data_IF_189589839996
#
_entry.id   IF_189589839996
#
_cell.length_a   1.000
_cell.length_b   1.000
_cell.length_c   1.000
_cell.angle_alpha   90.00
_cell.angle_beta   90.00
_cell.angle_gamma   90.00
#
_symmetry.space_group_name_H-M   'P 1'
#
loop_
_entity.id
_entity.type
_entity.pdbx_description
1 polymer ?
#
# COMPACT_ATOMS: atom_id res chain seq x y z
N UNK A 1 7.30 15.89 -24.05
CA UNK A 1 6.97 17.04 -22.67
C UNK A 1 5.35 17.13 -23.23
N UNK A 2 4.90 17.26 -23.86
CA UNK A 2 3.60 18.17 -24.56
C UNK A 2 2.66 17.17 -23.55
N UNK A 3 2.73 15.65 -23.87
CA UNK A 3 1.30 14.97 -23.05
C UNK A 3 1.55 15.30 -21.54
N UNK A 4 2.75 15.08 -20.41
CA UNK A 4 3.27 15.27 -19.27
C UNK A 4 2.69 16.84 -18.75
N UNK A 5 2.84 17.52 -19.69
CA UNK A 5 2.27 18.85 -19.10
C UNK A 5 0.30 19.01 -19.30
N UNK A 6 0.01 19.13 -20.17
CA UNK A 6 -1.35 18.43 -20.03
C UNK A 6 -1.78 17.58 -19.12
N UNK A 7 -1.31 16.22 -18.69
CA UNK A 7 -1.65 15.63 -17.64
C UNK A 7 -2.03 16.34 -16.49
N UNK A 8 -0.54 17.29 -16.32
CA UNK A 8 -0.45 17.67 -15.11
C UNK A 8 -1.52 18.97 -14.71
N UNK A 9 -1.62 19.94 -16.17
CA UNK A 9 -2.90 20.83 -16.30
C UNK A 9 -4.27 19.91 -15.97
N UNK A 10 -4.58 18.58 -16.34
CA UNK A 10 -5.68 18.43 -15.83
C UNK A 10 -5.73 17.87 -14.54
N UNK A 11 -4.91 17.30 -14.22
CA UNK A 11 -4.49 16.50 -12.26
C UNK A 11 -5.25 17.89 -11.88
N UNK A 12 -5.23 19.24 -11.84
CA UNK A 12 -5.23 20.17 -10.86
C UNK A 12 -6.76 21.03 -11.32
N UNK A 13 -7.55 20.20 -11.94
CA UNK A 13 -8.89 20.39 -12.54
C UNK A 13 -9.66 19.87 -11.50
N UNK A 14 -11.18 20.36 -10.95
CA UNK A 14 -11.78 19.99 -9.79
C UNK A 14 -12.47 18.80 -10.11
N UNK A 15 -12.86 18.10 -11.08
CA UNK A 15 -13.16 16.65 -11.83
C UNK A 15 -11.49 15.86 -11.51
N UNK A 16 -11.07 15.98 -11.99
CA UNK A 16 -9.17 15.13 -11.45
C UNK A 16 -9.09 14.87 -9.73
N UNK A 17 -9.11 16.31 -9.95
CA UNK A 17 -8.56 15.97 -8.06
C UNK A 17 -9.46 15.54 -7.38
N UNK A 18 -10.74 15.24 -7.48
CA UNK A 18 -11.89 14.20 -6.59
C UNK A 18 -11.30 13.20 -7.14
N UNK A 19 -10.82 12.55 -7.62
CA UNK A 19 -10.35 11.06 -7.83
C UNK A 19 -8.98 10.55 -7.12
N UNK A 20 -8.17 11.91 -7.44
CA UNK A 20 -7.02 12.11 -6.54
C UNK A 20 -7.12 12.23 -4.52
N UNK A 21 -8.55 12.72 -4.53
CA UNK A 21 -8.35 13.01 -2.94
C UNK A 21 -8.84 11.73 -2.16
N UNK A 22 -9.94 10.85 -3.12
CA UNK A 22 -10.55 9.37 -2.76
C UNK A 22 -9.38 8.36 -2.17
N UNK A 23 -8.54 7.94 -2.95
CA UNK A 23 -7.29 7.09 -2.30
C UNK A 23 -6.76 7.72 -1.53
N UNK A 24 -6.45 9.41 -0.91
CA UNK A 24 -6.10 9.96 -0.05
C UNK A 24 -6.28 9.81 0.99
N UNK A 25 -8.06 10.10 1.08
CA UNK A 25 -8.89 10.44 2.16
C UNK A 25 -9.06 8.81 2.90
N UNK A 26 -9.12 8.11 2.27
CA UNK A 26 -9.17 6.81 2.70
C UNK A 26 -8.06 6.10 3.18
N UNK A 27 -7.24 6.48 3.07
CA UNK A 27 -5.69 5.39 2.93
C UNK A 27 -5.31 6.78 4.33
N UNK A 28 -5.18 7.97 4.32
CA UNK A 28 -5.34 8.62 5.61
C UNK A 28 -6.34 8.52 6.50
N UNK A 29 -7.26 8.20 6.64
CA UNK A 29 -8.21 7.44 7.91
C UNK A 29 -7.80 6.42 8.28
N UNK A 30 -7.26 4.93 7.17
CA UNK A 30 -7.09 4.03 7.59
C UNK A 30 -5.55 3.83 8.73
N UNK A 31 -4.73 4.90 8.27
CA UNK A 31 -3.71 5.27 8.94
C UNK A 31 -3.40 5.59 10.13
N UNK A 32 -4.66 6.49 10.35
CA UNK A 32 -5.20 7.10 11.98
C UNK A 32 -5.70 6.17 12.71
N UNK A 33 -6.34 5.51 12.27
CA UNK A 33 -7.32 4.54 12.55
C UNK A 33 -6.18 3.30 13.00
N UNK A 34 -5.50 2.88 12.40
CA UNK A 34 -4.35 1.96 12.68
C UNK A 34 -3.07 2.94 14.01
N UNK A 35 -3.21 3.77 13.36
CA UNK A 35 -2.06 4.64 14.80
C UNK A 35 -2.63 4.53 15.94
N UNK A 36 -3.94 4.78 16.18
CA UNK A 36 -4.54 4.46 17.23
C UNK A 36 -4.61 3.69 18.21
N UNK A 37 -5.53 2.71 17.42
CA UNK A 37 -6.00 1.30 17.61
C UNK A 37 -5.03 0.65 17.43
N UNK A 38 -4.04 0.16 16.39
CA UNK A 38 -3.11 -0.57 16.10
C UNK A 38 -1.55 -1.16 16.78
N UNK A 39 -1.24 0.77 16.87
CA UNK A 39 -0.12 0.79 17.25
C UNK A 39 0.57 0.03 18.26
N UNK A 40 0.07 0.25 19.64
CA UNK A 40 0.06 -0.50 20.64
C UNK A 40 0.51 -2.15 20.76
N UNK A 41 -0.36 -2.86 19.92
CA UNK A 41 -0.73 -4.03 19.42
C UNK A 41 0.60 -4.60 18.72
N UNK A 42 1.18 -3.66 17.59
CA UNK A 42 1.95 -4.10 16.91
C UNK A 42 3.20 -4.16 17.53
N UNK A 43 3.59 -2.94 18.12
CA UNK A 43 4.44 -2.61 19.51
C UNK A 43 4.64 -3.61 19.98
N UNK A 44 3.78 -4.26 21.17
CA UNK A 44 3.90 -5.71 22.01
C UNK A 44 4.34 -6.57 20.94
N UNK A 45 3.65 -7.23 19.49
CA UNK A 45 4.09 -8.00 18.89
C UNK A 45 5.52 -8.14 18.33
N UNK A 46 5.80 -6.64 18.41
CA UNK A 46 7.77 -6.46 17.71
C UNK A 46 8.53 -6.70 18.80
N UNK A 47 7.83 -6.33 19.83
CA UNK A 47 8.96 -6.35 21.22
C UNK A 47 9.05 -7.64 21.65
N UNK A 48 8.06 -8.55 21.13
CA UNK A 48 8.25 -9.73 21.83
C UNK A 48 8.26 -10.94 20.48
N UNK A 49 9.14 -10.93 19.00
CA UNK A 49 9.38 -11.54 18.03
C UNK A 49 10.99 -10.97 18.05
N UNK A 50 11.48 -9.69 18.37
CA UNK A 50 12.58 -9.61 18.93
C UNK A 50 13.38 -9.78 20.00
N UNK A 51 12.43 -9.93 20.84
CA UNK A 51 12.85 -10.99 22.43
C UNK A 51 13.43 -11.90 22.63
N UNK A 52 14.41 -12.41 23.10
CA UNK A 52 14.93 -13.73 23.42
C UNK A 52 14.44 -14.08 24.80
N UNK A 53 13.49 -15.41 24.77
CA UNK A 53 13.27 -16.22 26.29
C UNK A 53 14.29 -16.04 27.18
N UNK A 54 13.79 -16.42 28.03
CA UNK A 54 15.01 -16.40 29.40
C UNK A 54 15.84 -17.56 29.74
N UNK A 55 15.20 -18.49 28.95
CA UNK A 55 15.92 -19.72 28.89
C UNK A 55 16.73 -19.91 27.64
N UNK A 56 17.04 -18.92 27.04
CA UNK A 56 18.06 -18.69 25.75
C UNK A 56 19.21 -18.86 26.20
N UNK A 57 20.33 -19.35 25.57
CA UNK A 57 21.85 -19.04 25.78
C UNK A 57 22.08 -17.61 25.95
N UNK A 58 21.70 -17.07 24.53
CA UNK A 58 21.41 -15.60 24.34
C UNK A 58 21.27 -14.73 25.61
N UNK A 59 20.08 -14.96 26.66
CA UNK A 59 19.42 -13.74 27.53
C UNK A 59 20.44 -13.01 28.04
N UNK A 60 21.62 -13.28 28.22
CA UNK A 60 22.99 -12.54 29.40
C UNK A 60 23.02 -11.00 28.15
N UNK A 61 23.19 -11.42 27.02
CA UNK A 61 23.19 -10.39 25.78
C UNK A 61 21.85 -9.49 25.99
N UNK A 62 20.78 -10.15 25.83
CA UNK A 62 19.36 -9.12 25.72
C UNK A 62 19.02 -8.92 26.78
N UNK A 63 19.86 -8.85 27.88
CA UNK A 63 19.35 -8.14 29.26
C UNK A 63 20.27 -6.87 29.37
N UNK A 64 20.98 -6.73 28.48
CA UNK A 64 22.15 -5.52 28.46
C UNK A 64 21.21 -4.55 27.84
N UNK A 65 21.00 -3.08 29.06
CA UNK A 65 20.27 -2.13 28.36
C UNK A 65 19.92 -1.31 27.09
N UNK A 66 21.20 -1.37 26.92
CA UNK A 66 21.68 -1.24 25.48
C UNK A 66 20.88 -2.02 24.21
N UNK A 67 20.86 -3.11 24.70
CA UNK A 67 20.00 -4.13 23.72
C UNK A 67 18.75 -3.88 23.63
N UNK A 68 18.25 -3.64 24.74
CA UNK A 68 16.61 -3.50 25.13
C UNK A 68 16.28 -2.38 24.32
N UNK A 69 17.19 -1.26 24.58
CA UNK A 69 17.02 0.03 23.87
C UNK A 69 16.74 0.04 22.25
N UNK A 70 17.80 -0.80 21.69
CA UNK A 70 17.77 -1.06 20.27
C UNK A 70 16.25 -1.62 19.55
N UNK A 71 16.15 -3.14 20.36
CA UNK A 71 15.08 -3.35 20.50
C UNK A 71 13.72 -2.54 20.54
N UNK A 72 13.91 -2.39 21.47
CA UNK A 72 12.71 -0.98 21.29
C UNK A 72 12.39 0.14 20.30
N UNK A 73 13.31 0.26 19.72
CA UNK A 73 13.76 1.31 18.86
C UNK A 73 13.52 0.73 17.13
N UNK A 74 14.15 -0.83 17.21
CA UNK A 74 13.37 -1.38 15.89
C UNK A 74 12.11 -1.78 15.93
N UNK A 75 11.39 -1.87 17.01
CA UNK A 75 9.75 -2.36 17.04
C UNK A 75 8.94 -1.33 17.13
N UNK A 76 9.56 0.00 17.38
CA UNK A 76 8.98 1.10 16.70
C UNK A 76 9.06 1.41 15.70
N UNK A 77 9.88 1.50 15.10
CA UNK A 77 9.88 1.17 13.12
C UNK A 77 9.28 0.45 12.49
N UNK A 78 9.22 -0.60 12.94
CA UNK A 78 9.02 -1.65 12.22
C UNK A 78 7.16 -1.62 12.02
N UNK A 79 6.61 -1.16 13.43
CA UNK A 79 5.13 -0.88 13.71
C UNK A 79 4.92 0.37 13.24
N UNK A 80 5.29 1.20 13.26
CA UNK A 80 5.38 2.69 11.88
C UNK A 80 5.47 2.53 10.20
N UNK A 81 5.90 1.97 10.22
CA UNK A 81 6.77 1.07 8.92
C UNK A 81 5.30 0.68 8.33
N UNK A 82 4.74 -0.60 9.04
CA UNK A 82 3.52 -1.90 9.01
C UNK A 82 2.26 -0.89 8.58
N UNK A 83 2.01 0.02 9.48
CA UNK A 83 0.45 1.13 9.62
C UNK A 83 0.73 2.03 8.24
N UNK A 84 2.16 2.33 7.73
CA UNK A 84 2.13 3.75 6.58
C UNK A 84 1.94 2.16 5.25
N UNK A 85 2.72 1.44 5.84
CA UNK A 85 2.54 0.69 4.34
C UNK A 85 1.32 -0.20 3.86
N UNK A 86 0.45 -0.47 5.21
CA UNK A 86 -0.82 -0.78 5.05
C UNK A 86 -1.92 0.45 4.19
N UNK A 87 -1.28 1.46 4.87
CA UNK A 87 -2.39 2.41 4.56
C UNK A 87 -1.80 2.94 2.90
N UNK A 88 -0.72 3.23 2.49
CA UNK A 88 -0.18 3.32 0.88
C UNK A 88 -0.53 2.02 0.12
N UNK A 89 -0.47 1.04 0.63
CA UNK A 89 -1.64 -0.02 0.07
C UNK A 89 -2.65 0.36 -0.28
N UNK A 90 -3.36 0.52 0.26
CA UNK A 90 -4.80 0.84 0.48
C UNK A 90 -5.18 1.62 -0.72
N UNK A 91 -4.43 2.77 -0.69
CA UNK A 91 -4.22 4.26 -1.75
C UNK A 91 -3.84 3.49 -2.82
N UNK A 92 -2.83 2.54 -3.32
CA UNK A 92 -3.04 1.91 -4.30
C UNK A 92 -3.75 0.94 -4.90
N UNK A 93 -4.13 0.60 -4.21
CA UNK A 93 -5.78 -0.67 -4.13
C UNK A 93 -6.92 0.27 -4.54
N UNK A 94 -7.09 1.29 -4.48
CA UNK A 94 -8.33 2.07 -4.74
C UNK A 94 -8.16 3.01 -5.64
N UNK A 95 -6.71 3.08 -6.02
CA UNK A 95 -6.50 4.01 -7.39
C UNK A 95 -6.74 2.94 -8.55
N UNK A 96 -5.93 1.69 -8.53
CA UNK A 96 -5.97 0.58 -9.19
C UNK A 96 -8.04 0.45 -10.07
N UNK A 97 -8.96 0.56 -8.98
CA UNK A 97 -10.00 0.56 -9.50
C UNK A 97 -10.58 1.97 -10.18
N UNK A 98 -10.45 3.06 -9.79
CA UNK A 98 -10.55 4.57 -10.20
C UNK A 98 -9.61 4.84 -11.33
N UNK A 99 -8.42 4.02 -12.01
CA UNK A 99 -7.82 4.19 -12.96
C UNK A 99 -8.67 3.83 -14.35
N UNK A 100 -9.24 3.13 -14.28
CA UNK A 100 -10.44 3.24 -15.42
C UNK A 100 -11.44 4.05 -16.13
N UNK A 101 -12.09 4.65 -14.92
CA UNK A 101 -13.16 5.63 -14.51
C UNK A 101 -12.46 7.26 -15.41
N UNK A 102 -10.90 7.50 -14.50
CA UNK A 102 -10.19 8.36 -15.11
C UNK A 102 -9.71 8.47 -16.71
N UNK A 103 -9.12 7.00 -17.14
CA UNK A 103 -9.12 6.98 -18.60
C UNK A 103 -10.60 7.39 -19.29
N UNK A 104 -11.62 6.70 -18.66
CA UNK A 104 -13.32 7.10 -19.71
C UNK A 104 -13.40 8.55 -19.91
N UNK A 105 -12.79 9.65 -18.60
CA UNK A 105 -13.32 10.57 -18.21
C UNK A 105 -12.05 11.51 -19.31
N UNK A 106 -10.76 10.87 -19.53
CA UNK A 106 -9.79 11.73 -20.68
C UNK A 106 -9.95 11.35 -21.68
N UNK A 107 -10.60 10.16 -22.03
CA UNK A 107 -10.72 9.68 -23.42
C UNK A 107 -12.26 10.50 -24.25
N UNK A 108 -13.06 10.31 -22.89
CA UNK A 108 -14.14 11.69 -23.87
C UNK A 108 -13.72 12.84 -23.75
N UNK A 109 -12.79 13.30 -22.76
CA UNK A 109 -12.45 15.20 -23.41
C UNK A 109 -11.69 15.07 -23.91
N UNK A 110 -10.80 14.52 -24.28
CA UNK A 110 -9.39 14.57 -25.63
C UNK A 110 -9.99 13.89 -26.94
N UNK A 111 -10.42 12.59 -27.05
CA UNK A 111 -10.79 11.98 -28.35
C UNK A 111 -12.00 11.57 -28.86
N UNK A 112 -12.84 11.81 -27.84
CA UNK A 112 -14.78 11.48 -28.23
C UNK A 112 -14.65 9.85 -28.86
N UNK A 113 -13.71 9.35 -28.56
CA UNK A 113 -14.30 7.50 -28.90
C UNK A 113 -15.39 7.70 -28.65
N UNK A 114 -15.92 6.65 -29.32
CA UNK A 114 -17.34 5.73 -28.87
C UNK A 114 -16.74 4.56 -27.73
N UNK A 115 -17.65 4.52 -26.63
CA UNK A 115 -17.24 3.86 -25.69
C UNK A 115 -18.30 3.05 -25.51
N UNK A 116 -17.67 1.53 -26.17
CA UNK A 116 -18.74 0.47 -26.09
C UNK A 116 -19.33 0.16 -24.35
N UNK A 117 -20.31 -0.19 -24.35
CA UNK A 117 -21.38 -0.22 -22.93
C UNK A 117 -20.67 -1.10 -22.13
N UNK A 118 -19.40 -1.37 -21.79
CA UNK A 118 -19.04 -2.31 -21.15
C UNK A 118 -19.33 -2.12 -19.71
N UNK A 119 -19.85 -3.40 -19.00
CA UNK A 119 -20.50 -3.76 -17.86
C UNK A 119 -19.49 -3.01 -16.82
N UNK A 120 -19.55 -2.13 -15.74
CA UNK A 120 -18.62 -2.13 -14.55
C UNK A 120 -18.22 -3.40 -13.57
N UNK A 121 -19.26 -4.16 -14.01
CA UNK A 121 -18.71 -5.35 -13.00
C UNK A 121 -17.93 -6.45 -14.21
N UNK A 122 -17.89 -6.28 -15.11
CA UNK A 122 -16.57 -7.11 -16.12
C UNK A 122 -15.80 -6.52 -16.00
N UNK A 123 -15.36 -5.04 -16.05
CA UNK A 123 -13.88 -4.35 -15.64
C UNK A 123 -12.91 -4.68 -14.53
N UNK A 124 -14.28 -4.77 -13.15
CA UNK A 124 -13.78 -5.33 -12.02
C UNK A 124 -13.33 -6.67 -12.01
N UNK A 125 -13.80 -7.55 -12.65
CA UNK A 125 -13.01 -9.18 -13.14
C UNK A 125 -12.25 -9.07 -13.56
N UNK A 126 -12.06 -8.46 -14.99
CA UNK A 126 -10.64 -8.45 -15.44
C UNK A 126 -9.83 -7.71 -14.93
N UNK A 127 -10.01 -6.60 -14.06
CA UNK A 127 -8.68 -6.45 -13.20
C UNK A 127 -8.20 -7.58 -12.24
N UNK A 128 -9.16 -7.78 -11.60
CA UNK A 128 -8.77 -8.72 -10.53
C UNK A 128 -7.94 -9.75 -11.19
N UNK A 129 -8.72 -10.41 -11.99
CA UNK A 129 -7.81 -11.22 -13.25
C UNK A 129 -6.37 -11.50 -13.49
N UNK A 130 -6.14 -9.80 -13.62
CA UNK A 130 -4.79 -9.14 -13.90
C UNK A 130 -3.92 -9.22 -12.18
N UNK A 131 -4.87 -9.21 -11.70
CA UNK A 131 -3.61 -8.95 -9.86
C UNK A 131 -3.82 -10.68 -9.80
N UNK A 132 -4.63 -11.60 -10.06
CA UNK A 132 -4.43 -12.63 -9.83
C UNK A 132 -3.20 -12.77 -10.33
N UNK A 133 -3.05 -12.59 -11.75
CA UNK A 133 -1.64 -13.01 -12.36
C UNK A 133 -0.07 -12.71 -12.10
N UNK A 134 -0.33 -11.53 -11.59
CA UNK A 134 0.66 -10.58 -10.85
C UNK A 134 1.14 -11.34 -9.30
N UNK A 135 -0.08 -11.85 -8.52
CA UNK A 135 0.41 -12.95 -7.16
C UNK A 135 1.22 -13.99 -7.93
N UNK A 136 0.94 -14.84 -8.97
CA UNK A 136 1.35 -15.48 -9.24
C UNK A 136 2.72 -15.50 -9.52
N UNK A 137 3.43 -14.65 -10.42
CA UNK A 137 4.31 -13.92 -11.19
C UNK A 137 5.14 -13.24 -9.81
N UNK A 138 4.60 -12.79 -8.79
CA UNK A 138 5.30 -12.55 -7.65
C UNK A 138 6.00 -13.53 -7.13
N UNK A 139 5.14 -14.39 -6.55
CA UNK A 139 5.51 -16.03 -5.86
C UNK A 139 6.35 -16.60 -6.65
N UNK A 140 6.52 -16.73 -7.78
CA UNK A 140 7.71 -17.23 -8.84
C UNK A 140 8.81 -16.61 -8.60
N UNK A 141 8.77 -15.43 -9.20
CA UNK A 141 10.23 -14.60 -8.47
C UNK A 141 10.50 -14.27 -6.75
N UNK A 142 9.69 -14.25 -6.34
CA UNK A 142 10.36 -14.45 -5.13
C UNK A 142 10.96 -16.33 -4.52
N UNK A 143 10.51 -17.06 -5.07
CA UNK A 143 11.15 -18.29 -5.23
C UNK A 143 12.61 -18.31 -5.77
N UNK A 144 12.58 -17.65 -6.69
CA UNK A 144 13.70 -17.28 -7.82
C UNK A 144 14.47 -16.96 -6.62
N UNK A 145 14.34 -15.80 -5.89
CA UNK A 145 15.19 -14.82 -5.16
C UNK A 145 16.09 -15.72 -4.34
N UNK A 146 15.51 -16.57 -3.79
CA UNK A 146 16.13 -17.97 -2.84
C UNK A 146 16.84 -18.71 -3.35
N UNK A 147 16.69 -18.82 -4.49
CA UNK A 147 17.87 -19.48 -5.39
C UNK A 147 19.22 -18.68 -5.36
N UNK A 148 20.32 -18.83 -5.56
CA UNK A 148 21.47 -18.17 -5.35
C UNK A 148 22.44 -18.12 -6.49
#
# INVERSE_FOLDING_TARGET
>A
MKILRLAIKDFFTLQFLKFALIPLTFSFILMIFLAIFGFSFLLDYFNSLFSVGEDSFWAWFYALHFVQILITLISVLFSGFVIIFASVFLALFITSFLTPLIVKQINNKYYHHEVQNISNMYIIFEIFKIFLKFIGIFLLCTLALFLP
#
